data_IF_885545123365
#
_entry.id   IF_885545123365
#
_cell.length_a   1.000
_cell.length_b   1.000
_cell.length_c   1.000
_cell.angle_alpha   90.00
_cell.angle_beta   90.00
_cell.angle_gamma   90.00
#
_symmetry.space_group_name_H-M   'P 1'
#
loop_
_entity.id
_entity.type
_entity.pdbx_description
1 polymer ?
#
# COMPACT_ATOMS: atom_id res chain seq x y z
N UNK A 1 14.38 7.59 -4.09
CA UNK A 1 13.33 7.25 -3.38
C UNK A 1 11.77 7.91 -3.89
N UNK A 2 12.23 8.85 -5.01
CA UNK A 2 10.55 9.04 -5.60
C UNK A 2 10.17 7.60 -6.67
N UNK A 3 10.97 7.18 -7.21
CA UNK A 3 10.63 5.75 -8.09
C UNK A 3 9.68 4.57 -7.32
N UNK A 4 10.01 4.29 -5.91
CA UNK A 4 9.78 3.28 -5.31
C UNK A 4 8.45 4.03 -5.19
N UNK A 5 7.89 5.03 -4.68
CA UNK A 5 6.61 5.52 -4.18
C UNK A 5 5.71 5.20 -5.52
N UNK A 6 6.54 5.96 -6.86
CA UNK A 6 5.63 5.67 -7.87
C UNK A 6 5.64 3.82 -8.31
N UNK A 7 6.29 3.53 -8.64
CA UNK A 7 6.15 1.91 -8.77
C UNK A 7 4.89 1.26 -7.71
N UNK A 8 5.32 1.59 -6.87
CA UNK A 8 4.42 1.04 -5.52
C UNK A 8 2.72 1.70 -6.00
N UNK A 9 2.40 2.93 -5.87
CA UNK A 9 1.37 3.14 -6.49
C UNK A 9 0.48 2.53 -7.75
N UNK A 10 1.32 2.58 -8.56
CA UNK A 10 1.22 1.73 -10.31
C UNK A 10 1.11 0.24 -10.04
N UNK A 11 2.11 -0.49 -9.14
CA UNK A 11 1.38 -2.16 -8.80
C UNK A 11 0.19 -2.76 -7.87
N UNK A 12 0.08 -1.22 -6.85
CA UNK A 12 -0.56 -1.71 -6.12
C UNK A 12 -2.21 -0.59 -6.62
N UNK A 13 -2.37 0.31 -6.96
CA UNK A 13 -3.16 0.96 -7.78
C UNK A 13 -3.65 1.51 -6.58
N UNK A 14 -2.92 1.54 -5.33
CA UNK A 14 -2.89 2.86 -4.49
C UNK A 14 -3.05 4.34 -4.31
N UNK A 15 -4.35 5.08 -4.18
CA UNK A 15 -4.41 6.69 -4.07
C UNK A 15 -3.17 7.09 -3.09
N UNK A 16 -2.45 8.42 -3.34
CA UNK A 16 -1.52 8.91 -2.11
C UNK A 16 -2.15 9.09 -0.87
N UNK A 17 -3.07 9.29 -1.12
CA UNK A 17 -4.12 9.03 0.52
C UNK A 17 -4.48 8.01 1.58
N UNK A 18 -4.21 7.12 0.57
CA UNK A 18 -4.01 5.50 1.28
C UNK A 18 -2.49 5.52 1.67
N UNK A 19 -1.42 5.69 0.82
CA UNK A 19 -0.12 5.76 0.74
C UNK A 19 0.36 6.46 2.16
N UNK A 20 -0.29 7.81 2.40
CA UNK A 20 0.20 8.74 3.35
C UNK A 20 -0.37 8.12 4.70
N UNK A 21 -1.51 7.19 5.41
CA UNK A 21 -1.77 6.45 6.24
C UNK A 21 -1.58 5.34 6.33
N UNK A 22 -0.65 5.01 5.84
CA UNK A 22 0.35 3.57 5.68
C UNK A 22 1.07 3.22 6.56
N UNK A 23 1.00 2.01 7.80
CA UNK A 23 2.11 1.31 8.78
C UNK A 23 2.80 0.76 8.24
N UNK A 24 4.23 0.49 8.72
CA UNK A 24 4.90 -0.32 8.61
C UNK A 24 5.06 -1.30 8.81
N UNK A 25 4.07 -1.62 9.89
CA UNK A 25 3.07 -3.08 10.75
C UNK A 25 2.51 -3.55 9.35
N UNK A 26 1.75 -2.79 8.66
CA UNK A 26 0.91 -3.30 7.20
C UNK A 26 2.06 -3.72 6.06
N UNK A 27 2.79 -4.08 5.93
CA UNK A 27 3.52 -4.13 5.44
C UNK A 27 4.20 -5.53 5.78
N UNK A 28 4.26 -6.82 4.83
CA UNK A 28 4.60 -8.06 4.68
C UNK A 28 5.90 -8.37 3.73
N UNK A 29 7.11 -8.24 4.30
CA UNK A 29 8.31 -8.01 3.14
C UNK A 29 8.81 -9.66 2.96
N UNK A 30 7.85 -10.58 4.02
CA UNK A 30 8.14 -12.05 3.53
C UNK A 30 7.30 -12.14 2.41
N UNK A 31 6.19 -12.01 2.73
CA UNK A 31 5.13 -12.18 1.04
C UNK A 31 5.23 -11.06 0.12
N UNK A 32 5.95 -10.12 0.23
CA UNK A 32 5.81 -9.13 -0.57
C UNK A 32 4.36 -8.73 -0.46
N UNK A 33 3.52 -8.66 0.73
CA UNK A 33 1.99 -7.68 0.38
C UNK A 33 1.93 -6.63 1.52
N UNK A 34 1.03 -5.99 1.05
CA UNK A 34 0.65 -4.55 2.05
C UNK A 34 -1.00 -4.45 2.26
N UNK A 35 -1.20 -4.43 3.18
CA UNK A 35 -2.72 -4.16 3.55
C UNK A 35 -2.89 -2.78 3.53
N UNK A 36 -4.16 -2.42 3.22
CA UNK A 36 -4.42 -1.06 2.48
C UNK A 36 -5.82 -0.56 3.08
N UNK A 37 -5.61 0.55 4.12
CA UNK A 37 -7.41 0.48 4.32
C UNK A 37 -8.37 1.46 3.11
N UNK A 38 -9.24 1.25 2.58
CA UNK A 38 -9.72 2.12 1.19
C UNK A 38 -10.88 2.51 2.06
N UNK A 39 -11.33 3.22 1.31
CA UNK A 39 -13.00 4.02 1.18
C UNK A 39 -14.00 3.22 2.08
N UNK A 40 -14.44 3.90 3.83
CA UNK A 40 -15.22 3.31 4.33
C UNK A 40 -14.72 2.08 5.23
N UNK A 41 -13.70 2.02 5.84
CA UNK A 41 -12.85 1.44 6.36
C UNK A 41 -12.74 0.04 6.32
N UNK A 42 -12.40 -0.31 5.00
CA UNK A 42 -12.56 -1.82 4.47
C UNK A 42 -11.10 -1.48 4.43
N UNK A 43 -10.84 -3.16 4.82
CA UNK A 43 -9.20 -3.30 4.48
C UNK A 43 -9.13 -4.11 2.84
N UNK A 44 -8.18 -3.73 2.40
CA UNK A 44 -7.56 -4.56 1.00
C UNK A 44 -6.23 -4.80 1.13
N UNK A 45 -5.76 -6.41 0.93
CA UNK A 45 -4.58 -7.06 0.32
C UNK A 45 -4.36 -6.46 -0.84
N UNK A 46 -2.96 -6.07 -0.69
CA UNK A 46 -2.47 -5.46 -2.41
C UNK A 46 -1.03 -6.13 -2.30
N UNK A 47 -0.74 -6.99 -3.33
CA UNK A 47 0.59 -7.78 -3.98
C UNK A 47 1.97 -6.53 -4.00
N UNK A 48 3.16 -6.71 -3.98
CA UNK A 48 3.96 -5.64 -3.92
C UNK A 48 4.52 -6.01 -5.84
#
# INVERSE_FOLDING_TARGET
MEKALFEFMYSTGCRIGEVVILNREDIDFQSNSVIVQGKGDKERGSVL
#
